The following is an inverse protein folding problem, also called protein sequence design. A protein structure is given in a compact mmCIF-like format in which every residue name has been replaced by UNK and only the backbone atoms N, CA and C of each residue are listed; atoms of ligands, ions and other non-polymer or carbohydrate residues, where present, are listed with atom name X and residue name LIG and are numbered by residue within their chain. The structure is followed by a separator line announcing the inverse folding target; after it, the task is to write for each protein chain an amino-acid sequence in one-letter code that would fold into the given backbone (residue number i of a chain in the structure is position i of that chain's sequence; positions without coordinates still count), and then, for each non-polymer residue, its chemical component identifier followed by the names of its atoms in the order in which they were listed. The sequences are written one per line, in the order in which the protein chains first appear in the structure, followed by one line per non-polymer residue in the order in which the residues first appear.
data_IF_398310539994
#
_entry.id   IF_398310539994
#
_cell.length_a   1.000
_cell.length_b   1.000
_cell.length_c   1.000
_cell.angle_alpha   90.00
_cell.angle_beta   90.00
_cell.angle_gamma   90.00
#
_symmetry.space_group_name_H-M   'P 1'
#
loop_
_entity.id
_entity.type
_entity.pdbx_description
1 polymer ?
#
# COMPACT_ATOMS: atom_id res chain seq x y z
N UNK A 1 36.87 -27.09 57.67
CA UNK A 1 36.10 -26.14 58.76
C UNK A 1 35.03 -25.59 58.15
N UNK A 2 33.76 -25.87 58.09
CA UNK A 2 32.82 -26.52 59.15
C UNK A 2 32.44 -25.21 59.61
N UNK A 3 31.06 -24.77 59.46
CA UNK A 3 29.79 -25.21 59.83
C UNK A 3 28.80 -24.55 59.80
N UNK A 4 27.46 -24.91 59.24
CA UNK A 4 26.54 -25.79 59.63
C UNK A 4 24.82 -25.29 59.49
N UNK A 5 24.01 -25.44 59.10
CA UNK A 5 22.66 -24.94 58.89
C UNK A 5 21.98 -24.51 60.75
N UNK A 6 20.85 -23.87 60.32
CA UNK A 6 19.58 -24.19 60.63
C UNK A 6 18.44 -24.20 60.12
N UNK A 7 17.65 -25.15 59.59
CA UNK A 7 16.54 -26.01 59.55
C UNK A 7 14.94 -25.16 60.32
N UNK A 8 14.38 -24.97 59.41
CA UNK A 8 12.99 -24.25 60.44
C UNK A 8 11.52 -24.36 59.39
N UNK A 9 11.01 -25.60 59.42
CA UNK A 9 9.49 -25.99 59.02
C UNK A 9 8.92 -24.74 58.68
N UNK A 10 8.90 -24.85 57.09
CA UNK A 10 7.25 -23.99 55.96
C UNK A 10 6.19 -25.16 56.96
N UNK A 11 5.03 -24.21 57.69
CA UNK A 11 3.84 -24.61 57.96
C UNK A 11 2.93 -24.08 56.71
N UNK A 12 2.25 -25.59 56.21
CA UNK A 12 1.45 -24.92 54.88
C UNK A 12 0.30 -24.29 55.80
N UNK A 13 0.19 -23.19 55.45
CA UNK A 13 -1.32 -22.47 55.45
C UNK A 13 -1.92 -22.41 54.02
N UNK A 14 -3.14 -23.21 53.73
CA UNK A 14 -3.88 -22.74 52.84
C UNK A 14 -4.60 -21.28 52.62
N UNK A 15 -4.48 -20.41 51.89
CA UNK A 15 -5.28 -19.43 51.94
C UNK A 15 -6.24 -19.73 51.03
N UNK A 16 -7.51 -19.75 51.42
CA UNK A 16 -8.55 -19.54 50.77
C UNK A 16 -8.40 -18.78 49.66
N UNK A 17 -8.94 -19.36 48.36
CA UNK A 17 -9.45 -18.35 47.42
C UNK A 17 -10.82 -18.13 47.52
N UNK A 18 -10.98 -16.72 48.36
CA UNK A 18 -12.15 -15.49 48.11
C UNK A 18 -12.60 -15.69 46.45
N UNK A 19 -13.50 -15.82 46.38
CA UNK A 19 -13.93 -15.54 44.80
C UNK A 19 -14.31 -14.03 44.68
N UNK A 20 -13.07 -13.23 43.90
CA UNK A 20 -13.27 -12.06 43.44
C UNK A 20 -14.35 -11.55 42.87
N UNK A 21 -15.37 -10.86 42.98
CA UNK A 21 -16.49 -10.40 42.52
C UNK A 21 -15.96 -9.74 41.32
N UNK A 22 -16.34 -10.23 39.85
CA UNK A 22 -16.89 -9.63 38.44
C UNK A 22 -16.99 -7.75 38.62
N UNK A 23 -15.87 -7.49 38.72
CA UNK A 23 -15.58 -5.81 38.39
C UNK A 23 -15.92 -5.60 37.02
N UNK A 24 -17.13 -5.00 36.88
CA UNK A 24 -16.78 -4.55 35.69
C UNK A 24 -16.45 -3.35 35.26
N UNK A 25 -16.02 -3.65 33.64
CA UNK A 25 -14.95 -2.42 33.35
C UNK A 25 -16.05 -1.06 33.34
N UNK A 26 -14.85 0.13 33.59
CA UNK A 26 -15.42 1.42 33.92
C UNK A 26 -15.83 1.65 32.72
N UNK A 27 -17.17 2.58 32.76
CA UNK A 27 -17.89 3.08 32.10
C UNK A 27 -17.64 4.01 31.57
N UNK A 28 -17.22 4.69 30.28
CA UNK A 28 -16.16 5.48 29.60
C UNK A 28 -17.27 6.62 29.54
N UNK A 29 -17.42 7.63 29.97
CA UNK A 29 -18.66 8.40 29.89
C UNK A 29 -18.61 9.52 28.87
N UNK A 30 -20.07 9.02 28.48
CA UNK A 30 -20.63 10.18 27.64
C UNK A 30 -20.44 10.58 26.09
N UNK A 31 -20.98 9.71 25.35
CA UNK A 31 -21.05 10.44 23.72
C UNK A 31 -21.30 11.59 23.91
N UNK A 32 -20.15 12.38 23.41
CA UNK A 32 -20.79 13.53 22.46
C UNK A 32 -22.44 12.99 21.66
N UNK A 33 -23.42 14.03 21.39
CA UNK A 33 -25.18 13.92 20.77
C UNK A 33 -24.04 14.41 19.97
N UNK A 34 -24.22 13.36 18.36
CA UNK A 34 -24.40 13.96 17.16
C UNK A 34 -25.06 15.04 16.90
N UNK A 35 -24.00 15.80 16.06
CA UNK A 35 -25.21 17.12 15.34
C UNK A 35 -24.35 17.01 13.90
N UNK A 36 -22.89 15.95 13.55
CA UNK A 36 -22.30 15.68 12.75
C UNK A 36 -22.23 14.29 11.39
N UNK A 37 -23.10 14.77 10.91
CA UNK A 37 -22.69 13.67 9.22
C UNK A 37 -22.69 11.75 9.97
N UNK A 38 -22.65 11.80 11.10
CA UNK A 38 -22.60 10.12 11.36
C UNK A 38 -21.20 10.04 11.62
N UNK A 39 -20.63 8.48 11.89
CA UNK A 39 -19.73 8.35 12.18
C UNK A 39 -18.65 8.04 10.53
N UNK A 40 -19.22 7.94 9.69
CA UNK A 40 -18.70 8.46 8.23
C UNK A 40 -18.27 9.59 7.83
N UNK A 41 -19.35 10.46 7.94
CA UNK A 41 -19.10 12.32 8.10
C UNK A 41 -17.66 12.65 8.71
N UNK A 42 -17.55 11.98 10.20
CA UNK A 42 -16.10 12.52 10.88
C UNK A 42 -15.14 11.71 10.70
N UNK A 43 -15.32 10.34 9.62
CA UNK A 43 -14.11 10.07 9.07
C UNK A 43 -13.72 10.45 7.91
N UNK A 44 -14.30 10.99 7.11
CA UNK A 44 -14.34 11.70 5.68
C UNK A 44 -13.50 13.37 6.41
N UNK A 45 -13.99 13.70 7.12
CA UNK A 45 -13.69 15.05 7.82
C UNK A 45 -12.16 14.91 8.24
N UNK A 46 -12.02 13.68 9.02
CA UNK A 46 -11.06 13.41 9.66
C UNK A 46 -9.80 13.57 8.84
N UNK A 47 -9.87 12.32 7.39
CA UNK A 47 -9.03 12.18 6.40
C UNK A 47 -8.75 13.58 5.23
N UNK A 48 -9.51 14.35 5.13
CA UNK A 48 -9.69 15.62 4.40
C UNK A 48 -8.64 16.69 5.18
N UNK A 49 -8.66 17.03 6.42
CA UNK A 49 -8.64 17.73 7.22
C UNK A 49 -6.68 17.64 7.73
N UNK A 50 -6.17 16.00 6.97
CA UNK A 50 -5.00 15.52 7.21
C UNK A 50 -4.51 15.27 5.96
N UNK A 51 -4.98 15.67 4.77
CA UNK A 51 -4.61 15.83 3.31
C UNK A 51 -4.51 14.42 2.80
N UNK A 52 -5.52 13.47 3.48
CA UNK A 52 -5.80 12.05 2.93
C UNK A 52 -6.42 12.86 1.46
N UNK A 53 -5.93 12.06 0.20
CA UNK A 53 -6.45 12.48 -1.35
C UNK A 53 -7.84 11.78 -1.47
N UNK A 54 -7.71 10.60 -0.97
CA UNK A 54 -8.53 9.10 -1.19
C UNK A 54 -8.77 8.64 -0.09
N UNK A 55 -10.41 8.39 0.38
CA UNK A 55 -11.04 7.95 0.96
C UNK A 55 -12.39 6.76 0.31
N UNK A 56 -11.95 5.24 0.60
CA UNK A 56 -13.17 4.54 0.54
C UNK A 56 -13.69 3.23 1.09
N UNK A 57 -14.41 3.33 1.84
CA UNK A 57 -15.39 1.90 2.45
C UNK A 57 -15.80 1.18 1.30
N UNK A 58 -15.42 0.02 2.38
CA UNK A 58 -15.39 -1.70 1.84
C UNK A 58 -16.42 -2.17 2.94
N UNK A 59 -17.54 -2.74 2.86
CA UNK A 59 -17.68 -3.82 3.90
C UNK A 59 -17.01 -5.11 3.74
N UNK A 60 -16.73 -6.04 4.28
CA UNK A 60 -15.88 -7.27 4.94
C UNK A 60 -16.74 -7.98 3.87
N UNK A 61 -17.79 -8.47 3.51
CA UNK A 61 -18.61 -9.35 2.85
C UNK A 61 -18.39 -9.59 1.21
N UNK A 62 -17.84 -8.19 0.73
CA UNK A 62 -17.30 -8.21 -0.86
C UNK A 62 -16.25 -9.17 -0.97
N UNK A 63 -15.05 -9.37 -0.25
CA UNK A 63 -14.23 -10.43 -0.05
C UNK A 63 -14.56 -11.61 -0.65
N UNK A 64 -15.41 -12.12 0.03
CA UNK A 64 -16.64 -13.36 -0.19
C UNK A 64 -17.44 -13.57 -1.61
N UNK A 65 -18.18 -12.02 -1.53
CA UNK A 65 -18.80 -11.74 -3.17
C UNK A 65 -18.19 -11.95 -3.90
N UNK A 66 -16.86 -11.70 -4.10
CA UNK A 66 -16.11 -10.98 -5.59
C UNK A 66 -15.26 -12.56 -5.41
N UNK A 67 -15.08 -13.40 -4.65
CA UNK A 67 -14.41 -15.04 -4.63
C UNK A 67 -12.66 -14.33 -4.86
N UNK A 68 -12.19 -13.43 -5.18
CA UNK A 68 -10.95 -13.31 -6.35
C UNK A 68 -9.71 -13.30 -5.31
N UNK A 69 -9.72 -13.44 -3.72
CA UNK A 69 -9.22 -13.43 -2.39
C UNK A 69 -9.05 -14.31 -2.07
N UNK A 70 -8.10 -15.20 -1.34
CA UNK A 70 -8.04 -16.29 -0.65
C UNK A 70 -8.61 -16.43 0.48
N UNK A 71 -9.98 -17.34 1.46
CA UNK A 71 -10.47 -17.28 2.42
C UNK A 71 -8.73 -16.55 3.54
N UNK A 72 -7.87 -16.73 3.67
CA UNK A 72 -7.23 -16.64 4.91
C UNK A 72 -6.79 -15.65 4.73
N UNK A 73 -6.65 -14.66 3.38
CA UNK A 73 -6.29 -13.17 3.25
C UNK A 73 -7.60 -12.19 3.09
N UNK A 74 -8.16 -12.41 3.53
CA UNK A 74 -9.54 -11.41 3.54
C UNK A 74 -9.89 -11.06 4.75
N UNK A 75 -11.16 -9.83 5.28
CA UNK A 75 -10.79 -8.82 5.98
C UNK A 75 -10.86 -9.89 7.52
N UNK A 76 -12.50 -10.61 7.31
CA UNK A 76 -12.78 -11.17 8.85
C UNK A 76 -12.28 -12.44 9.07
N UNK A 77 -11.37 -12.84 8.35
CA UNK A 77 -10.02 -14.07 8.50
C UNK A 77 -8.86 -13.43 9.28
N UNK A 78 -8.82 -12.21 8.70
CA UNK A 78 -7.27 -11.73 9.51
C UNK A 78 -7.92 -10.89 10.92
N UNK A 79 -9.14 -10.80 10.68
CA UNK A 79 -9.48 -10.12 12.47
C UNK A 79 -11.03 -10.62 12.32
N UNK A 80 -11.62 -10.88 13.30
CA UNK A 80 -13.31 -11.66 12.75
C UNK A 80 -14.11 -10.32 12.89
N UNK A 81 -13.99 -9.59 13.69
CA UNK A 81 -14.68 -8.41 14.84
C UNK A 81 -14.69 -7.76 13.38
N UNK A 82 -14.11 -7.49 12.09
CA UNK A 82 -13.95 -6.54 11.01
C UNK A 82 -15.56 -6.95 10.37
N UNK A 83 -15.81 -5.38 10.12
CA UNK A 83 -16.80 -4.86 9.47
C UNK A 83 -17.13 -4.18 8.44
N UNK A 84 -16.11 -2.82 8.63
CA UNK A 84 -15.51 -2.03 7.37
C UNK A 84 -14.26 -2.28 7.34
N UNK A 85 -13.61 -2.10 5.66
CA UNK A 85 -12.35 -1.87 5.45
C UNK A 85 -12.46 -0.61 5.43
N UNK A 86 -11.74 0.53 5.83
CA UNK A 86 -11.36 2.21 5.59
C UNK A 86 -10.11 2.50 4.41
N UNK A 87 -10.34 2.46 3.28
CA UNK A 87 -9.15 2.61 2.38
C UNK A 87 -8.70 4.19 2.69
N UNK A 88 -7.47 4.49 2.30
CA UNK A 88 -6.76 5.71 2.47
C UNK A 88 -6.01 6.03 1.43
N UNK A 89 -6.05 7.05 0.22
CA UNK A 89 -4.48 6.64 -0.58
C UNK A 89 -4.24 8.27 -0.75
N UNK A 90 -3.09 8.46 -1.23
CA UNK A 90 -2.20 9.62 -1.42
C UNK A 90 -1.72 9.65 -2.24
N UNK A 91 -1.76 10.72 -3.33
CA UNK A 91 -0.90 11.13 -4.50
C UNK A 91 0.36 10.87 -4.45
N UNK A 92 1.10 10.36 -5.65
CA UNK A 92 2.31 9.96 -6.00
C UNK A 92 2.70 11.31 -7.25
N UNK A 93 2.80 12.34 -7.01
CA UNK A 93 3.34 13.26 -7.28
C UNK A 93 4.18 12.90 -9.09
N UNK A 94 3.60 12.87 -10.50
CA UNK A 94 4.04 12.63 -11.22
C UNK A 94 5.31 13.35 -11.80
N UNK A 95 5.67 14.11 -11.67
CA UNK A 95 7.19 14.42 -12.60
C UNK A 95 8.33 13.86 -11.14
N UNK A 96 8.13 13.67 -9.96
CA UNK A 96 9.01 12.62 -9.10
C UNK A 96 8.96 10.97 -9.56
N UNK A 97 7.54 10.67 -9.96
CA UNK A 97 7.54 9.26 -9.95
C UNK A 97 8.06 8.96 -11.82
N UNK A 98 7.95 9.86 -12.72
CA UNK A 98 8.65 9.93 -14.10
C UNK A 98 10.50 9.60 -13.91
N UNK A 99 11.11 10.08 -12.80
CA UNK A 99 12.42 9.97 -12.54
C UNK A 99 12.94 8.65 -12.21
N UNK A 100 11.74 7.95 -12.19
CA UNK A 100 12.51 6.14 -11.72
C UNK A 100 13.03 5.37 -12.41
N UNK A 101 13.88 4.37 -12.20
CA UNK A 101 14.04 4.47 -10.56
C UNK A 101 15.28 5.41 -10.25
N UNK A 102 15.25 6.16 -9.21
CA UNK A 102 15.66 7.31 -8.84
C UNK A 102 15.85 7.52 -7.21
N UNK A 103 16.99 8.10 -7.05
CA UNK A 103 16.59 8.35 -5.17
C UNK A 103 15.88 9.47 -5.06
N UNK A 104 15.37 10.43 -5.78
CA UNK A 104 14.46 10.92 -5.46
C UNK A 104 13.14 10.07 -5.47
N UNK A 105 12.68 9.57 -6.24
CA UNK A 105 11.82 8.67 -6.32
C UNK A 105 11.63 7.91 -4.80
N UNK A 106 12.67 7.02 -4.65
CA UNK A 106 12.88 6.46 -3.44
C UNK A 106 12.53 7.13 -1.81
N UNK A 107 12.55 8.30 -1.98
CA UNK A 107 12.65 9.52 -1.26
C UNK A 107 10.73 10.11 -1.31
N UNK A 108 10.44 9.83 -1.96
CA UNK A 108 8.64 10.20 -1.97
C UNK A 108 8.31 8.65 -1.89
N UNK A 109 8.83 7.80 -2.25
CA UNK A 109 8.17 6.45 -1.88
C UNK A 109 8.09 6.25 -0.29
N UNK A 110 9.04 6.50 0.34
CA UNK A 110 9.12 6.06 1.91
C UNK A 110 8.54 7.10 2.88
N UNK A 111 8.63 8.77 1.89
CA UNK A 111 7.69 9.77 2.50
C UNK A 111 6.24 9.75 2.81
N UNK A 112 5.28 8.78 1.61
CA UNK A 112 3.89 8.63 1.56
C UNK A 112 3.83 7.33 1.95
N UNK A 113 4.28 6.54 2.46
CA UNK A 113 4.51 5.64 2.95
C UNK A 113 4.01 5.44 4.77
N UNK A 114 5.54 6.62 5.24
CA UNK A 114 5.05 6.39 6.62
C UNK A 114 4.42 8.02 6.57
N UNK A 115 3.99 8.49 5.69
CA UNK A 115 2.30 9.33 5.55
C UNK A 115 1.34 8.53 6.48
N UNK A 116 1.29 7.49 5.02
CA UNK A 116 0.02 6.44 5.15
C UNK A 116 0.17 5.94 6.85
N UNK A 117 0.86 4.84 6.90
CA UNK A 117 0.72 4.62 8.33
C UNK A 117 0.72 5.69 9.05
N UNK A 118 1.33 6.68 9.54
CA UNK A 118 0.74 7.86 10.46
C UNK A 118 -0.47 8.46 10.64
N UNK A 119 -1.49 8.53 9.32
CA UNK A 119 -2.25 8.78 8.91
C UNK A 119 -3.36 7.70 9.30
N UNK A 120 -3.07 6.56 8.91
CA UNK A 120 -3.96 5.28 9.52
C UNK A 120 -4.00 4.57 10.75
N UNK A 121 -2.85 4.96 11.31
CA UNK A 121 -2.82 5.20 13.26
C UNK A 121 -3.38 5.93 13.80
N UNK A 122 -3.42 7.14 13.31
CA UNK A 122 -4.18 8.25 13.90
C UNK A 122 -5.55 8.11 14.17
N UNK A 123 -6.30 7.61 12.44
CA UNK A 123 -7.71 6.95 12.24
C UNK A 123 -7.84 5.68 13.08
N UNK A 124 -7.33 5.36 13.12
CA UNK A 124 -7.55 3.80 14.34
C UNK A 124 -7.47 4.30 15.70
N UNK A 125 -6.93 5.39 16.34
CA UNK A 125 -7.18 5.61 17.71
C UNK A 125 -8.10 6.74 17.67
N UNK A 126 -8.41 7.34 16.55
CA UNK A 126 -9.71 8.44 16.71
C UNK A 126 -11.36 7.18 17.02
N UNK A 127 -11.23 6.23 15.72
CA UNK A 127 -12.30 5.23 16.18
C UNK A 127 -12.38 4.37 17.51
N UNK A 128 -10.88 3.76 17.95
CA UNK A 128 -11.16 2.89 19.09
C UNK A 128 -11.22 4.25 20.09
N UNK A 129 -11.06 5.29 20.32
CA UNK A 129 -11.69 6.03 20.89
C UNK A 129 -13.18 6.73 21.02
N UNK A 130 -13.69 6.40 20.01
CA UNK A 130 -14.88 6.33 19.98
C UNK A 130 -15.76 5.45 19.64
N UNK A 131 -15.40 4.26 20.98
CA UNK A 131 -15.94 3.11 20.95
C UNK A 131 -16.18 2.29 19.90
N UNK A 132 -15.31 2.02 19.17
CA UNK A 132 -15.29 1.29 17.84
C UNK A 132 -13.84 0.51 17.30
N UNK A 133 -13.44 -0.33 18.04
CA UNK A 133 -12.63 -1.29 18.14
C UNK A 133 -12.35 -1.51 16.56
N UNK A 134 -10.79 -0.79 15.97
CA UNK A 134 -10.51 -0.73 14.68
C UNK A 134 -8.82 -1.37 15.54
N UNK A 135 -8.28 -1.64 14.31
CA UNK A 135 -6.40 -1.39 13.58
C UNK A 135 -6.39 -1.67 12.25
N UNK A 136 -5.16 -0.82 12.14
CA UNK A 136 -4.78 -0.50 10.94
C UNK A 136 -3.66 -1.82 9.98
N UNK A 137 -3.82 -2.23 9.14
CA UNK A 137 -2.26 -2.91 8.31
C UNK A 137 -1.63 -2.40 8.01
N UNK A 138 -0.25 -1.95 8.26
CA UNK A 138 0.49 -1.16 7.71
C UNK A 138 0.88 -1.43 6.00
N UNK A 139 1.37 -0.25 5.57
CA UNK A 139 1.46 0.29 4.15
C UNK A 139 2.17 -1.23 3.46
N UNK A 140 3.19 -1.60 4.12
CA UNK A 140 4.41 -3.03 3.87
C UNK A 140 3.80 -4.09 5.00
N UNK A 141 3.65 -5.36 4.61
CA UNK A 141 3.66 -6.75 5.52
C UNK A 141 4.98 -7.46 5.28
N UNK A 142 6.21 -7.19 4.72
CA UNK A 142 7.64 -8.04 4.36
C UNK A 142 8.77 -7.39 5.01
N UNK A 143 9.48 -8.15 5.76
CA UNK A 143 10.55 -7.84 6.50
C UNK A 143 11.49 -7.95 6.04
N UNK A 144 11.64 -8.42 4.46
CA UNK A 144 12.96 -8.43 3.79
C UNK A 144 12.96 -8.94 2.46
N UNK A 145 13.50 -8.37 1.51
CA UNK A 145 13.45 -8.82 -0.07
C UNK A 145 13.01 -10.86 -0.08
N UNK A 146 14.28 -11.60 0.84
CA UNK A 146 14.34 -12.77 1.68
C UNK A 146 13.28 -13.24 1.94
N UNK A 147 12.56 -12.55 2.79
CA UNK A 147 11.00 -13.01 3.30
C UNK A 147 10.16 -13.26 2.18
N UNK A 148 10.27 -12.00 1.24
CA UNK A 148 9.53 -11.85 0.00
C UNK A 148 9.78 -13.22 -0.98
N UNK A 149 10.98 -13.23 -1.10
CA UNK A 149 11.35 -14.34 -2.19
C UNK A 149 10.88 -16.05 -1.76
N UNK A 150 10.96 -15.84 -0.51
CA UNK A 150 10.69 -17.30 -0.14
C UNK A 150 8.86 -17.56 0.20
N UNK A 151 8.34 -16.75 0.70
CA UNK A 151 6.93 -16.75 0.57
C UNK A 151 6.55 -15.09 0.16
N UNK A 152 5.76 -15.76 -1.74
CA UNK A 152 5.80 -13.92 -1.98
C UNK A 152 4.05 -13.50 -1.83
N UNK A 153 3.80 -13.41 -0.56
CA UNK A 153 2.32 -13.30 -0.51
C UNK A 153 2.26 -12.26 0.48
N UNK A 154 1.81 -10.88 0.53
CA UNK A 154 1.82 -10.42 1.30
C UNK A 154 0.27 -10.77 2.24
N UNK A 155 0.19 -10.55 3.91
CA UNK A 155 -1.11 -11.14 4.18
C UNK A 155 -2.07 -10.35 4.09
N UNK A 156 -1.81 -8.95 3.94
CA UNK A 156 -3.12 -8.45 3.04
C UNK A 156 -3.18 -7.65 1.80
N UNK A 157 -4.08 -7.59 0.94
CA UNK A 157 -3.68 -6.08 -0.26
C UNK A 157 -4.63 -5.15 -0.06
N UNK A 158 -3.72 -3.83 0.03
CA UNK A 158 -4.23 -2.84 -0.38
C UNK A 158 -5.07 -2.69 -1.72
N UNK A 159 -4.29 -3.29 -2.70
CA UNK A 159 -4.71 -2.87 -4.31
C UNK A 159 -6.53 -3.52 -4.28
N UNK A 160 -6.38 -4.71 -3.69
CA UNK A 160 -8.15 -5.16 -3.39
C UNK A 160 -8.95 -4.75 -2.08
N UNK A 161 -8.24 -3.98 -1.94
CA UNK A 161 -9.31 -3.48 -0.46
C UNK A 161 -9.79 -2.12 -1.09
N UNK A 162 -9.03 -1.32 -2.38
CA UNK A 162 -9.18 -0.35 -2.83
C UNK A 162 -10.02 -0.53 -4.07
N UNK A 163 -10.36 -1.30 -4.47
CA UNK A 163 -11.01 -2.03 -5.61
C UNK A 163 -12.43 -2.00 -5.03
N UNK A 164 -12.35 -3.16 -4.01
CA UNK A 164 -13.62 -3.22 -3.22
C UNK A 164 -14.30 -1.93 -2.29
N UNK A 165 -13.24 -1.04 -2.46
CA UNK A 165 -13.79 0.55 -1.41
C UNK A 165 -14.29 1.00 -2.72
N UNK A 166 -14.26 1.08 -4.09
CA UNK A 166 -15.19 1.89 -5.03
C UNK A 166 -14.10 3.05 -5.17
N UNK A 167 -12.54 2.90 -5.27
CA UNK A 167 -11.47 3.74 -5.45
C UNK A 167 -11.17 3.61 -7.16
N UNK A 168 -11.08 2.69 -7.49
CA UNK A 168 -10.54 2.14 -8.48
C UNK A 168 -10.73 0.86 -9.50
N UNK A 169 -9.91 0.44 -10.19
CA UNK A 169 -10.07 -0.80 -11.27
C UNK A 169 -8.62 -1.48 -10.65
N UNK A 170 -8.86 -2.77 -11.26
CA UNK A 170 -7.19 -3.20 -11.35
C UNK A 170 -6.88 -3.47 -12.64
N UNK A 171 -5.61 -2.73 -13.08
CA UNK A 171 -5.08 -2.55 -14.46
C UNK A 171 -4.32 -4.16 -15.07
N UNK A 172 -3.85 -3.83 -16.23
CA UNK A 172 -2.87 -5.11 -16.80
C UNK A 172 -1.86 -5.43 -15.68
N UNK A 173 -1.30 -4.18 -15.45
CA UNK A 173 0.22 -4.50 -14.42
C UNK A 173 -0.42 -4.49 -13.27
N UNK A 174 -1.39 -4.94 -12.68
CA UNK A 174 -1.84 -5.58 -11.47
C UNK A 174 -1.62 -4.18 -10.26
N UNK A 175 -1.56 -3.12 -10.94
CA UNK A 175 -1.84 -1.96 -10.08
C UNK A 175 -3.53 -1.52 -9.82
N UNK A 176 -3.35 -0.66 -8.55
CA UNK A 176 -5.14 0.09 -8.76
C UNK A 176 -5.08 0.94 -9.81
N UNK A 177 -5.90 1.37 -10.69
CA UNK A 177 -6.01 2.40 -11.53
C UNK A 177 -7.19 3.01 -10.49
N UNK A 178 -7.22 4.76 -10.66
CA UNK A 178 -7.93 5.76 -9.40
C UNK A 178 -8.37 6.52 -11.01
N UNK A 179 -9.38 7.18 -11.09
CA UNK A 179 -9.94 8.08 -12.21
C UNK A 179 -8.92 9.23 -11.84
N UNK A 180 -8.50 9.79 -10.76
CA UNK A 180 -7.84 10.75 -10.15
C UNK A 180 -5.94 11.01 -10.61
N UNK A 181 -5.83 10.03 -10.62
CA UNK A 181 -3.88 9.71 -10.59
C UNK A 181 -3.83 8.46 -11.05
N UNK A 182 -4.26 7.84 -11.96
CA UNK A 182 -4.14 6.35 -12.24
C UNK A 182 -3.61 5.51 -11.46
N UNK A 183 -2.78 5.07 -11.30
CA UNK A 183 -1.70 4.37 -10.94
C UNK A 183 -0.57 4.72 -9.55
N UNK A 184 -0.50 5.81 -9.65
CA UNK A 184 0.28 6.76 -9.28
C UNK A 184 -0.29 7.17 -7.37
N UNK A 185 -0.75 6.48 -7.10
CA UNK A 185 -1.13 6.61 -5.18
C UNK A 185 -0.89 5.30 -4.98
N UNK A 186 -0.61 5.68 -3.31
CA UNK A 186 -0.46 4.86 -2.26
C UNK A 186 -0.99 4.41 -1.47
N UNK A 187 -1.49 3.40 -1.18
CA UNK A 187 -3.08 3.22 -0.15
C UNK A 187 -2.39 2.14 0.81
N UNK A 188 -3.34 2.57 2.35
CA UNK A 188 -3.33 1.89 3.49
C UNK A 188 -4.54 1.22 3.80
N UNK A 189 -5.06 0.61 4.62
CA UNK A 189 -5.97 -0.11 5.10
C UNK A 189 -6.81 0.03 6.40
N UNK A 190 -7.38 0.56 6.99
CA UNK A 190 -8.14 0.37 8.34
C UNK A 190 -9.27 -0.65 8.75
N UNK A 191 -8.89 -1.65 9.42
CA UNK A 191 -9.91 -2.63 9.98
C UNK A 191 -10.94 -1.84 11.04
N UNK A 192 -12.01 -2.25 10.94
CA UNK A 192 -13.08 -1.60 12.13
C UNK A 192 -14.26 -2.45 12.21
N UNK A 193 -14.62 -2.53 13.43
CA UNK A 193 -15.93 -3.38 14.00
C UNK A 193 -16.99 -2.63 13.57
N UNK A 194 -16.98 -0.76 13.31
CA UNK A 194 -17.85 -0.37 12.56
C UNK A 194 -18.75 -0.88 11.82
N UNK A 195 -19.95 -0.87 11.15
CA UNK A 195 -20.36 -0.82 9.94
C UNK A 195 -21.03 0.41 9.65
N UNK A 196 -20.33 0.96 8.54
CA UNK A 196 -20.43 2.23 7.75
C UNK A 196 -20.94 1.63 6.68
N UNK A 197 -21.68 3.01 6.00
CA UNK A 197 -22.25 2.84 4.22
C UNK A 197 -21.16 2.62 3.52
N UNK A 198 -21.07 1.75 2.93
CA UNK A 198 -19.91 1.73 1.78
C UNK A 198 -20.18 2.45 0.32
N UNK A 199 -19.25 2.73 0.01
CA UNK A 199 -19.14 3.00 -1.41
C UNK A 199 -19.48 1.74 -2.74
N UNK A 200 -19.94 1.95 -3.64
CA UNK A 200 -20.00 1.24 -4.58
C UNK A 200 -18.66 1.07 -5.51
N UNK A 201 -18.84 -0.28 -5.64
CA UNK A 201 -17.61 -0.26 -6.67
C UNK A 201 -17.72 -0.20 -8.00
N UNK A 202 -16.77 0.41 -8.84
CA UNK A 202 -16.67 0.65 -10.32
C UNK A 202 -16.99 -0.60 -10.97
N UNK A 203 -17.81 -0.16 -11.89
CA UNK A 203 -18.34 -1.46 -13.01
C UNK A 203 -17.53 -1.00 -14.27
N UNK A 204 -16.61 0.18 -14.64
CA UNK A 204 -16.09 -0.41 -15.97
C UNK A 204 -14.67 -0.24 -15.69
N UNK A 205 -14.00 -0.63 -16.39
CA UNK A 205 -12.60 -0.46 -16.15
C UNK A 205 -11.94 0.31 -16.41
N UNK A 206 -11.06 0.76 -15.60
CA UNK A 206 -10.01 2.13 -16.27
C UNK A 206 -8.97 1.84 -16.81
N UNK A 207 -8.52 0.68 -17.50
CA UNK A 207 -7.22 0.58 -17.95
C UNK A 207 -7.62 0.49 -19.76
N UNK A 208 -6.52 1.30 -20.37
CA UNK A 208 -7.08 0.94 -21.81
C UNK A 208 -6.27 0.46 -22.64
N UNK A 209 -5.66 -1.08 -21.81
CA UNK A 209 -5.10 -2.11 -22.74
C UNK A 209 -3.98 -1.58 -23.70
N UNK A 210 -3.60 -0.34 -23.43
CA UNK A 210 -2.69 -0.04 -24.60
C UNK A 210 -1.28 -0.44 -24.53
N UNK A 211 -0.77 -1.81 -23.56
CA UNK A 211 0.19 -2.22 -23.91
C UNK A 211 1.72 -1.27 -23.17
N UNK A 212 1.11 0.00 -22.66
CA UNK A 212 2.89 0.47 -22.12
C UNK A 212 3.45 -0.27 -20.91
N UNK A 213 2.47 -0.49 -19.73
CA UNK A 213 3.32 -1.28 -18.82
C UNK A 213 3.99 -2.43 -19.51
N UNK A 214 3.52 -3.29 -19.99
CA UNK A 214 4.20 -4.36 -20.62
C UNK A 214 5.32 -4.13 -21.24
N UNK A 215 4.94 -2.96 -22.31
CA UNK A 215 6.45 -3.45 -23.51
C UNK A 215 7.28 -2.18 -22.75
N UNK A 216 7.12 -1.04 -21.45
CA UNK A 216 8.24 -0.84 -21.24
C UNK A 216 8.42 -1.74 -19.52
N UNK A 217 8.50 -2.55 -19.39
CA UNK A 217 8.87 -3.38 -18.27
C UNK A 217 10.10 -4.22 -17.91
N UNK A 218 10.90 -3.65 -17.19
CA UNK A 218 12.31 -3.75 -17.87
C UNK A 218 12.72 -5.45 -17.56
N UNK A 219 11.72 -6.38 -16.64
CA UNK A 219 12.09 -7.59 -16.78
C UNK A 219 10.73 -8.47 -17.54
N UNK A 220 10.10 -7.66 -18.20
CA UNK A 220 8.75 -8.26 -18.83
C UNK A 220 8.11 -9.26 -18.11
N UNK A 221 7.45 -8.58 -17.15
CA UNK A 221 6.89 -9.32 -16.01
C UNK A 221 5.55 -9.22 -16.32
N UNK A 222 5.13 -8.74 -17.09
CA UNK A 222 3.43 -8.33 -16.96
C UNK A 222 3.35 -8.63 -18.74
N UNK A 223 2.54 -9.70 -19.06
CA UNK A 223 1.93 -10.06 -20.30
C UNK A 223 0.49 -9.76 -20.21
N UNK A 224 0.38 -9.27 -21.85
CA UNK A 224 -1.17 -8.56 -21.59
C UNK A 224 -2.21 -9.87 -22.17
N UNK A 225 -3.44 -9.99 -21.74
CA UNK A 225 -3.85 -10.58 -22.21
C UNK A 225 -5.61 -10.43 -22.80
N UNK A 226 -5.84 -11.10 -23.58
CA UNK A 226 -6.94 -10.87 -24.87
C UNK A 226 -8.49 -11.07 -23.80
N UNK A 227 -8.41 -11.88 -23.58
CA UNK A 227 -9.82 -12.20 -22.25
C UNK A 227 -10.18 -11.56 -21.31
N UNK A 228 -9.02 -11.03 -21.16
CA UNK A 228 -9.00 -9.97 -19.21
C UNK A 228 -8.27 -8.95 -19.18
N UNK A 229 -9.06 -7.66 -18.66
CA UNK A 229 -8.08 -6.97 -18.17
C UNK A 229 -6.42 -6.88 -17.58
N UNK A 230 -6.59 -7.59 -16.51
CA UNK A 230 -5.79 -7.95 -15.79
C UNK A 230 -4.48 -9.01 -16.46
N UNK A 231 -3.41 -9.04 -16.24
CA UNK A 231 -2.35 -9.19 -17.44
C UNK A 231 -1.99 -10.43 -16.36
N UNK A 232 -1.03 -11.55 -16.87
CA UNK A 232 -0.04 -12.90 -16.13
C UNK A 232 0.73 -11.88 -15.43
N UNK A 233 1.15 -11.90 -14.48
CA UNK A 233 2.15 -11.22 -14.08
C UNK A 233 3.19 -12.03 -13.62
N UNK A 234 4.39 -12.36 -13.79
CA UNK A 234 5.79 -12.53 -13.15
C UNK A 234 6.10 -12.00 -11.59
N UNK A 235 5.89 -12.33 -11.02
CA UNK A 235 5.99 -11.97 -9.74
C UNK A 235 7.47 -12.11 -9.27
N UNK A 236 8.10 -13.32 -9.53
CA UNK A 236 9.48 -12.95 -9.56
C UNK A 236 10.53 -12.15 -10.28
N UNK A 237 10.01 -12.41 -11.56
CA UNK A 237 11.10 -11.19 -12.51
C UNK A 237 10.70 -10.15 -12.00
N UNK A 238 9.61 -9.61 -11.66
CA UNK A 238 9.36 -8.42 -10.50
C UNK A 238 10.33 -7.95 -9.58
N UNK A 239 10.18 -9.20 -8.38
CA UNK A 239 11.02 -9.35 -7.52
C UNK A 239 12.85 -9.11 -7.43
N UNK A 240 12.99 -9.85 -8.69
CA UNK A 240 14.63 -9.54 -9.55
C UNK A 240 14.80 -8.07 -9.48
N UNK A 241 14.21 -7.38 -10.09
CA UNK A 241 14.30 -5.86 -10.18
C UNK A 241 14.52 -5.13 -9.06
N UNK A 242 13.17 -5.68 -7.95
CA UNK A 242 13.32 -4.91 -6.74
C UNK A 242 14.34 -5.35 -5.94
N UNK A 243 15.27 -6.18 -6.09
CA UNK A 243 16.25 -6.83 -5.49
C UNK A 243 17.82 -6.11 -6.04
N UNK A 244 17.39 -5.83 -7.34
CA UNK A 244 18.60 -4.79 -7.77
C UNK A 244 18.47 -3.78 -7.80
N UNK A 245 17.59 -3.04 -7.85
CA UNK A 245 17.12 -1.81 -7.38
C UNK A 245 17.34 -0.99 -5.44
N UNK A 246 17.22 -2.06 -4.84
CA UNK A 246 17.84 -1.99 -3.18
C UNK A 246 18.88 -2.25 -3.19
N UNK A 247 19.55 -3.27 -3.41
CA UNK A 247 21.09 -2.81 -3.43
C UNK A 247 21.87 -1.74 -4.05
N UNK A 248 21.27 -0.89 -5.42
CA UNK A 248 21.67 0.31 -5.75
C UNK A 248 21.07 1.49 -4.71
N UNK A 249 20.21 0.89 -3.90
CA UNK A 249 19.27 2.40 -3.20
C UNK A 249 18.71 3.26 -4.02
N UNK A 250 18.05 2.79 -5.08
CA UNK A 250 16.97 3.76 -5.76
C UNK A 250 15.58 2.86 -6.15
N UNK A 251 15.68 1.94 -5.42
CA UNK A 251 13.66 1.48 -5.55
C UNK A 251 12.89 2.82 -4.99
N UNK A 252 11.89 2.72 -5.59
CA UNK A 252 10.92 1.07 -6.48
C UNK A 252 11.36 1.32 -7.84
N UNK A 253 11.14 0.25 -8.66
CA UNK A 253 10.86 0.18 -10.16
C UNK A 253 10.06 1.53 -10.27
N UNK A 254 8.34 0.76 -10.08
CA UNK A 254 7.64 1.79 -11.08
C UNK A 254 7.33 2.21 -12.03
N UNK A 255 8.15 1.58 -13.29
CA UNK A 255 7.79 2.10 -14.53
C UNK A 255 6.54 1.79 -14.71
N UNK A 256 5.70 0.73 -14.42
CA UNK A 256 4.08 0.46 -14.78
C UNK A 256 3.45 1.74 -14.62
N UNK A 257 3.89 2.31 -13.15
CA UNK A 257 2.90 2.98 -12.89
C UNK A 257 3.32 4.49 -14.00
N UNK A 258 4.49 5.09 -13.78
CA UNK A 258 5.08 5.82 -14.80
C UNK A 258 4.50 5.96 -16.02
N UNK A 259 4.09 5.16 -16.95
CA UNK A 259 4.22 4.68 -18.20
C UNK A 259 2.49 4.75 -18.52
N UNK A 260 1.35 4.31 -17.25
CA UNK A 260 0.20 3.96 -17.55
C UNK A 260 -0.68 5.67 -17.64
N UNK A 261 -1.28 5.87 -18.50
CA UNK A 261 -1.67 6.95 -19.75
C UNK A 261 -3.18 7.28 -18.60
N UNK A 262 -3.55 6.50 -18.06
CA UNK A 262 -4.54 6.94 -17.00
C UNK A 262 -4.79 7.53 -15.81
N UNK A 263 -5.09 8.27 -15.49
CA UNK A 263 -5.29 9.51 -14.52
C UNK A 263 -5.69 11.23 -15.30
N UNK A 264 -6.44 11.83 -14.36
CA UNK A 264 -6.50 13.33 -14.78
C UNK A 264 -5.23 14.06 -14.22
N UNK A 265 -4.47 13.88 -13.52
CA UNK A 265 -2.95 14.14 -13.01
C UNK A 265 -2.10 14.45 -13.87
N UNK A 266 -2.15 13.67 -14.98
CA UNK A 266 -1.61 13.98 -16.13
C UNK A 266 -1.97 15.33 -17.11
N UNK A 267 -2.97 15.61 -16.97
CA UNK A 267 -3.43 16.72 -17.50
C UNK A 267 -2.70 18.34 -16.61
N UNK A 268 -2.73 17.69 -15.05
CA UNK A 268 -1.94 18.82 -14.34
C UNK A 268 -0.49 19.45 -14.44
N UNK A 269 0.17 17.91 -15.29
CA UNK A 269 1.21 18.50 -15.41
C UNK A 269 1.47 18.31 -17.07
N UNK A 270 0.57 18.78 -17.45
CA UNK A 270 0.95 19.00 -18.90
C UNK A 270 1.50 17.33 -20.03
N UNK A 271 1.42 16.77 -19.43
CA UNK A 271 1.88 15.56 -19.85
C UNK A 271 0.94 14.52 -20.81
N UNK A 272 -0.30 14.90 -21.26
CA UNK A 272 -1.14 14.68 -22.00
C UNK A 272 -0.43 13.93 -23.05
N UNK A 273 -0.93 13.01 -23.62
CA UNK A 273 -0.15 11.90 -24.67
C UNK A 273 1.65 12.09 -24.93
N UNK A 274 2.07 11.90 -23.69
CA UNK A 274 3.04 11.75 -22.90
C UNK A 274 3.99 10.53 -23.00
N UNK A 275 2.77 9.65 -23.90
CA UNK A 275 3.04 7.58 -24.03
C UNK A 275 4.36 8.08 -25.33
N UNK A 276 4.33 8.12 -25.84
CA UNK A 276 4.99 8.17 -27.47
C UNK A 276 6.75 8.42 -26.55
N UNK A 277 6.70 9.56 -25.69
CA UNK A 277 7.81 9.92 -25.05
C UNK A 277 8.66 8.19 -23.88
N UNK A 278 7.14 8.07 -23.60
CA UNK A 278 7.67 7.03 -22.54
C UNK A 278 7.79 5.50 -22.94
N UNK A 279 7.60 5.25 -24.39
CA UNK A 279 7.72 4.32 -25.48
C UNK A 279 9.10 4.06 -26.23
N UNK A 280 9.63 5.16 -26.31
CA UNK A 280 10.75 5.67 -27.18
C UNK A 280 11.97 5.65 -25.99
N UNK A 281 12.16 5.80 -24.32
CA UNK A 281 12.63 6.10 -23.97
C UNK A 281 13.99 5.18 -23.80
N UNK A 282 14.05 3.67 -23.65
CA UNK A 282 14.96 2.56 -23.59
C UNK A 282 15.39 2.85 -24.94
N UNK A 283 15.17 3.46 -26.28
CA UNK A 283 15.67 3.20 -27.24
C UNK A 283 16.85 4.26 -27.88
N UNK A 284 16.06 5.55 -27.11
CA UNK A 284 16.57 6.82 -27.44
C UNK A 284 17.93 7.00 -26.05
N UNK A 285 18.00 6.52 -25.11
CA UNK A 285 19.17 6.73 -24.03
C UNK A 285 20.14 5.66 -23.97
N UNK A 286 19.35 4.22 -25.12
CA UNK A 286 20.78 3.64 -25.96
C UNK A 286 21.63 4.32 -26.78
N UNK A 287 20.80 5.03 -27.62
CA UNK A 287 21.43 5.71 -28.86
C UNK A 287 22.38 7.13 -28.17
N UNK A 288 21.64 7.71 -27.15
CA UNK A 288 22.01 8.87 -26.47
C UNK A 288 21.86 8.96 -25.07
N UNK A 289 22.58 8.91 -24.12
CA UNK A 289 22.60 8.95 -22.99
C UNK A 289 22.29 10.07 -22.34
N UNK A 290 22.70 11.02 -23.05
CA UNK A 290 22.46 12.83 -22.76
C UNK A 290 21.95 13.01 -23.34
N UNK A 291 20.29 12.23 -24.02
CA UNK A 291 19.67 12.63 -24.95
C UNK A 291 18.56 13.73 -24.21
N UNK A 292 18.44 15.29 -24.60
CA UNK A 292 18.00 16.22 -24.19
C UNK A 292 16.20 16.08 -24.06
N UNK A 293 15.63 15.59 -24.48
CA UNK A 293 14.24 14.70 -24.09
C UNK A 293 14.02 14.91 -22.74
N UNK A 294 15.42 13.61 -22.58
CA UNK A 294 14.88 12.87 -21.17
C UNK A 294 16.57 13.13 -20.17
N UNK A 295 17.25 14.49 -20.65
CA UNK A 295 18.05 15.38 -19.51
C UNK A 295 17.72 15.33 -18.04
N UNK A 296 16.60 15.50 -17.78
CA UNK A 296 16.00 15.68 -16.39
C UNK A 296 15.49 15.02 -15.95
N UNK A 297 14.84 13.68 -16.39
CA UNK A 297 14.89 12.82 -15.84
C UNK A 297 16.49 11.67 -15.50
N UNK A 298 17.17 11.86 -16.54
CA UNK A 298 18.51 11.33 -16.31
C UNK A 298 19.58 11.64 -15.42
N UNK A 299 19.27 13.15 -15.39
CA UNK A 299 19.88 13.65 -14.15
C UNK A 299 19.77 13.01 -12.85
N UNK A 300 18.44 13.00 -12.39
CA UNK A 300 18.43 12.65 -10.77
C UNK A 300 18.60 11.04 -11.05
N UNK A 301 18.65 10.24 -12.11
CA UNK A 301 18.70 9.29 -12.04
C UNK A 301 20.44 8.95 -11.73
N UNK A 302 21.39 9.33 -12.10
CA UNK A 302 22.58 9.92 -12.65
C UNK A 302 23.25 9.76 -10.37
N UNK A 303 22.31 10.84 -10.05
CA UNK A 303 22.93 11.50 -8.62
C UNK A 303 22.07 10.94 -7.75
N UNK A 304 23.19 10.81 -6.24
CA UNK A 304 22.46 10.08 -5.37
C UNK A 304 22.22 8.59 -5.40
N UNK A 305 22.73 8.01 -6.23
CA UNK A 305 22.81 6.66 -6.51
C UNK A 305 24.16 5.98 -6.29
N UNK A 306 24.70 4.54 -5.77
CA UNK A 306 25.72 3.89 -6.25
C UNK A 306 25.92 3.58 -7.78
N UNK A 307 27.03 3.95 -8.38
CA UNK A 307 27.22 3.37 -9.79
C UNK A 307 27.08 2.45 -9.74
N UNK A 308 26.35 1.43 -10.47
CA UNK A 308 26.35 0.24 -10.53
C UNK A 308 27.73 -0.45 -11.18
N UNK A 309 28.11 -1.53 -10.66
CA UNK A 309 29.19 -2.03 -11.42
C UNK A 309 29.13 -1.98 -12.88
N UNK A 310 29.79 -1.57 -13.77
CA UNK A 310 29.93 -1.38 -15.13
C UNK A 310 30.06 -3.10 -15.20
N UNK A 311 29.11 -3.85 -16.20
CA UNK A 311 30.07 -5.51 -16.85
C UNK A 311 30.85 -4.94 -17.64
N UNK A 312 32.00 -5.52 -17.14
CA UNK A 312 33.74 -5.10 -17.80
C UNK A 312 34.35 -4.31 -16.90
N UNK A 313 34.27 -4.06 -15.66
CA UNK A 313 35.02 -3.37 -14.49
C UNK A 313 35.61 -5.04 -13.77
N UNK A 314 36.62 -6.44 -14.35
CA UNK A 314 36.75 -7.04 -13.18
C UNK A 314 38.34 -6.35 -13.25
N UNK A 315 38.48 -6.57 -11.78
CA UNK A 315 39.76 -5.97 -11.32
C UNK A 315 40.04 -7.59 -10.42
#
# INVERSE_FOLDING_TARGET
MGSGFPQDGEKERSVGIQQGGKRKPPRIPGGLKARDGGLRGRILRYCRDRGVDLVGFAPVERWDEAGEVPPDFRPAAIWPPARTVIVMGLEMPLPVVETTPSVVHMELYKTANAELDRLAYGLTRFLNRSGHPSFFFPRDGFGSMKALREKNCAAFSHVMAARYAGLGTVGASHCLLTPEFGPRVRFVSVFTSAEIPPDPMMEKDLCLKCRACADCCPKKAIRMRPDRVVGDYDDRACLAMAEELVARRCFPCGICTKVCPVGKDRSRYGQKGAMKKYLREAEALAADPDDPEYQSWTHLRKYGVARGKRRGEEG
#
